data_IF_744942349344
#
_entry.id   IF_744942349344
#
_cell.length_a   1.000
_cell.length_b   1.000
_cell.length_c   1.000
_cell.angle_alpha   90.00
_cell.angle_beta   90.00
_cell.angle_gamma   90.00
#
_symmetry.space_group_name_H-M   'P 1'
#
loop_
_entity.id
_entity.type
_entity.pdbx_description
1 polymer ?
#
# COMPACT_ATOMS: atom_id res chain seq x y z
N UNK A 1 -3.77 0.51 3.51
CA UNK A 1 -2.52 -0.49 3.71
C UNK A 1 -1.28 0.35 4.18
N UNK A 2 -1.24 -0.30 5.92
CA UNK A 2 -0.22 0.94 6.13
C UNK A 2 1.81 0.22 6.34
N UNK A 3 3.09 0.57 6.37
CA UNK A 3 3.50 0.18 5.52
C UNK A 3 4.98 1.77 5.70
N UNK A 4 5.60 1.00 6.24
CA UNK A 4 7.07 2.15 6.52
C UNK A 4 7.55 2.69 5.23
N UNK A 5 7.76 3.96 5.12
CA UNK A 5 8.42 4.23 3.91
C UNK A 5 9.68 3.31 3.40
N UNK A 6 10.35 3.73 4.39
CA UNK A 6 11.62 2.39 3.64
C UNK A 6 11.52 1.27 2.61
N UNK A 7 10.42 0.71 3.63
CA UNK A 7 10.13 -0.76 2.98
C UNK A 7 9.81 -0.10 2.00
N UNK A 8 8.69 0.78 1.69
CA UNK A 8 7.95 0.67 0.44
C UNK A 8 8.44 1.26 -0.66
N UNK A 9 9.55 1.73 -0.39
CA UNK A 9 10.96 2.48 -0.87
C UNK A 9 11.50 1.55 -1.89
N UNK A 10 12.08 0.71 -1.34
CA UNK A 10 12.82 -0.44 -1.02
C UNK A 10 12.01 -1.71 -2.38
N UNK A 11 10.83 -2.02 -1.83
CA UNK A 11 9.97 -2.81 -2.89
C UNK A 11 9.28 -1.95 -4.17
N UNK A 12 10.13 -0.51 -4.18
CA UNK A 12 9.21 0.07 -5.65
C UNK A 12 11.01 0.12 -5.89
N UNK A 13 11.53 0.33 -5.86
CA UNK A 13 13.02 0.01 -6.58
C UNK A 13 13.43 -1.17 -7.07
N UNK A 14 12.94 -2.21 -6.06
CA UNK A 14 13.17 -3.97 -6.66
C UNK A 14 11.98 -3.84 -8.12
N UNK A 15 10.63 -3.59 -8.11
CA UNK A 15 9.76 -3.32 -8.95
C UNK A 15 10.23 -2.74 -9.97
N UNK A 16 10.63 -1.70 -9.69
CA UNK A 16 10.46 -0.69 -11.30
C UNK A 16 11.67 -1.00 -12.05
N UNK A 17 13.25 -1.93 -11.43
CA UNK A 17 13.73 -2.21 -12.01
C UNK A 17 13.77 -3.73 -12.57
N UNK A 18 12.69 -4.55 -12.01
CA UNK A 18 12.98 -6.12 -12.58
C UNK A 18 11.88 -5.80 -13.26
N UNK A 19 10.88 -5.13 -13.04
CA UNK A 19 9.70 -5.32 -14.28
C UNK A 19 9.38 -4.27 -15.09
N UNK A 20 10.24 -2.92 -14.83
CA UNK A 20 9.94 -2.14 -15.81
C UNK A 20 10.98 -1.12 -16.42
N UNK A 21 12.06 -1.55 -16.00
CA UNK A 21 13.41 -1.57 -16.55
C UNK A 21 14.06 -0.47 -16.29
N UNK A 22 13.42 -0.26 -15.33
CA UNK A 22 14.54 1.61 -14.41
C UNK A 22 15.83 1.13 -13.64
N UNK A 23 16.61 1.93 -14.00
CA UNK A 23 17.65 2.22 -12.96
C UNK A 23 17.39 2.52 -11.67
N UNK A 24 18.53 2.40 -10.76
CA UNK A 24 18.29 2.66 -9.69
C UNK A 24 18.44 4.38 -9.60
N UNK A 25 19.18 5.21 -10.25
CA UNK A 25 19.30 6.77 -10.15
C UNK A 25 17.58 6.98 -10.54
N UNK A 26 17.22 6.86 -11.62
CA UNK A 26 15.59 7.30 -12.07
C UNK A 26 15.12 6.62 -10.70
N UNK A 27 14.86 6.08 -10.56
CA UNK A 27 14.02 5.80 -9.21
C UNK A 27 14.12 6.37 -8.13
N UNK A 28 15.35 6.40 -7.64
CA UNK A 28 15.86 7.19 -6.52
C UNK A 28 15.49 8.74 -6.85
N UNK A 29 15.85 9.12 -8.13
CA UNK A 29 15.49 10.79 -8.58
C UNK A 29 13.83 10.78 -8.47
N UNK A 30 13.45 10.22 -8.92
CA UNK A 30 11.63 10.56 -9.14
C UNK A 30 11.18 10.29 -7.14
N UNK A 31 12.01 9.63 -6.64
CA UNK A 31 11.48 9.28 -4.73
C UNK A 31 11.72 10.54 -4.21
N UNK A 32 12.89 10.82 -4.07
CA UNK A 32 13.14 12.15 -3.86
C UNK A 32 12.12 13.44 -4.08
N UNK A 33 12.01 13.42 -5.95
CA UNK A 33 11.98 15.08 -6.65
C UNK A 33 10.20 14.83 -6.74
N UNK A 34 9.45 14.13 -5.69
CA UNK A 34 8.32 14.38 -5.70
C UNK A 34 7.30 12.83 -5.25
N UNK A 35 8.05 11.77 -5.47
CA UNK A 35 6.84 10.78 -4.46
C UNK A 35 6.90 10.91 -2.90
N UNK A 36 8.28 10.95 -2.58
CA UNK A 36 7.98 11.50 -1.00
C UNK A 36 7.07 12.32 -0.68
N UNK A 37 7.54 13.49 -1.43
CA UNK A 37 6.44 15.12 -0.84
C UNK A 37 5.06 14.55 -1.07
N UNK A 38 4.85 14.35 -2.08
CA UNK A 38 3.20 13.68 -2.86
C UNK A 38 2.37 12.74 -2.25
N UNK A 39 3.38 12.02 -0.86
CA UNK A 39 2.96 11.18 -0.59
C UNK A 39 2.36 11.65 1.08
N UNK A 40 3.42 12.22 1.53
CA UNK A 40 3.41 13.47 2.94
C UNK A 40 2.15 14.24 2.79
N UNK A 41 2.34 15.49 1.58
CA UNK A 41 1.44 16.56 1.29
C UNK A 41 -0.32 15.49 1.17
N UNK A 42 -0.39 14.58 0.49
CA UNK A 42 -1.90 14.22 -0.26
C UNK A 42 -2.23 12.68 0.35
N UNK A 43 -0.92 11.78 0.22
CA UNK A 43 -1.42 10.13 0.28
C UNK A 43 -1.82 10.20 2.11
N UNK A 44 -0.70 10.42 3.19
CA UNK A 44 -0.49 10.09 3.84
C UNK A 44 -1.48 10.78 5.27
N UNK A 45 -2.32 12.37 4.97
CA UNK A 45 -3.31 12.44 5.52
C UNK A 45 -4.95 11.55 5.04
N UNK A 46 -4.83 11.07 4.20
CA UNK A 46 -6.06 10.36 3.86
C UNK A 46 -6.15 9.58 4.37
N UNK A 47 -5.26 8.73 5.28
CA UNK A 47 -5.30 7.84 6.18
C UNK A 47 -6.82 7.88 7.68
N UNK A 48 -6.57 8.71 7.79
CA UNK A 48 -7.51 9.23 9.02
C UNK A 48 -9.51 8.84 8.37
N UNK A 49 -9.67 8.93 7.16
CA UNK A 49 -10.64 8.20 6.83
C UNK A 49 -10.93 6.64 6.13
N UNK A 50 -10.06 6.28 6.71
CA UNK A 50 -10.01 4.79 6.23
C UNK A 50 -10.71 3.84 7.38
N UNK A 51 -11.85 3.08 7.43
CA UNK A 51 -13.03 2.65 8.20
C UNK A 51 -11.68 1.55 8.65
N UNK A 52 -10.84 1.02 8.06
CA UNK A 52 -9.74 -0.10 8.26
C UNK A 52 -8.25 -0.29 7.94
N UNK A 53 -7.83 0.04 8.88
CA UNK A 53 -6.19 0.58 8.41
C UNK A 53 -5.54 -1.66 8.78
N UNK A 54 -4.73 -1.36 7.64
CA UNK A 54 -3.94 -3.20 8.18
C UNK A 54 -2.22 -2.59 7.73
N UNK A 55 -1.49 -2.66 9.29
CA UNK A 55 -0.34 -2.59 8.66
C UNK A 55 0.63 -4.08 8.68
N UNK A 56 1.31 -3.57 7.48
CA UNK A 56 2.49 -4.74 7.02
C UNK A 56 3.17 -4.91 8.08
N UNK A 57 3.31 -6.07 8.61
CA UNK A 57 4.58 -6.85 9.39
C UNK A 57 5.22 -7.98 8.67
N UNK A 58 3.89 -8.44 8.41
CA UNK A 58 4.00 -9.74 7.84
C UNK A 58 3.21 -10.16 6.71
N UNK A 59 2.82 -11.45 6.27
CA UNK A 59 1.97 -11.36 4.92
C UNK A 59 0.79 -11.61 6.15
N UNK A 60 -0.40 -10.80 6.12
CA UNK A 60 -1.18 -10.84 6.79
C UNK A 60 -2.59 -11.41 6.87
N UNK A 61 -2.29 -13.01 6.81
CA UNK A 61 -3.55 -13.78 6.73
C UNK A 61 -4.29 -13.74 6.97
N UNK A 62 -4.73 -13.53 8.68
CA UNK A 62 -5.75 -12.67 9.35
C UNK A 62 -6.38 -11.56 8.92
N UNK A 63 -5.86 -10.76 8.35
CA UNK A 63 -6.59 -9.25 7.86
C UNK A 63 -6.90 -9.97 6.13
N UNK A 64 -6.53 -10.93 5.22
CA UNK A 64 -7.44 -11.35 4.32
C UNK A 64 -8.44 -11.59 4.25
N UNK A 65 -8.11 -13.19 5.43
CA UNK A 65 -9.64 -13.32 5.86
C UNK A 65 -10.63 -12.94 6.47
N UNK A 66 -10.15 -11.67 7.60
CA UNK A 66 -11.47 -10.66 7.75
C UNK A 66 -11.93 -9.90 6.44
N UNK A 67 -11.08 -9.39 5.92
CA UNK A 67 -11.90 -8.91 4.26
C UNK A 67 -12.68 -10.08 3.97
N UNK A 68 -12.43 -10.96 3.64
CA UNK A 68 -12.98 -11.94 3.00
C UNK A 68 -14.35 -12.30 3.50
N UNK A 69 -14.67 -12.40 4.65
CA UNK A 69 -15.45 -12.96 5.56
C UNK A 69 -16.76 -11.49 5.77
N UNK A 70 -16.35 -10.21 5.63
CA UNK A 70 -16.85 -9.17 5.52
C UNK A 70 -17.46 -9.09 4.27
N UNK A 71 -16.76 -9.33 3.23
CA UNK A 71 -17.31 -9.38 1.79
C UNK A 71 -18.27 -10.59 1.63
N UNK A 72 -18.20 -11.65 2.29
CA UNK A 72 -19.05 -12.89 2.04
C UNK A 72 -20.46 -12.44 3.25
N UNK A 73 -20.52 -12.01 4.40
CA UNK A 73 -21.71 -11.03 5.03
C UNK A 73 -22.32 -10.16 4.52
N UNK A 74 -21.44 -9.47 3.08
CA UNK A 74 -22.27 -7.89 3.02
C UNK A 74 -23.18 -8.74 1.77
N UNK A 75 -22.33 -9.87 0.69
CA UNK A 75 -23.56 -11.04 0.01
C UNK A 75 -24.78 -11.10 0.46
N UNK A 76 -24.25 -12.05 1.78
CA UNK A 76 -25.44 -12.66 2.25
C UNK A 76 -26.54 -11.97 2.14
N UNK A 77 -26.51 -10.89 3.06
CA UNK A 77 -27.16 -9.97 3.56
C UNK A 77 -28.13 -9.36 2.48
N UNK A 78 -27.47 -8.80 1.44
CA UNK A 78 -28.18 -8.53 -0.05
C UNK A 78 -29.09 -9.75 -0.57
N UNK A 79 -28.67 -10.93 -0.18
CA UNK A 79 -29.93 -12.06 -0.94
C UNK A 79 -31.10 -12.21 -0.50
N UNK A 80 -30.95 -11.83 1.12
CA UNK A 80 -32.26 -11.39 1.77
C UNK A 80 -32.98 -10.36 1.48
#
# INVERSE_FOLDING_TARGET
IDVDDDVRVVRRIRRDTAERGRNFESCASQYLGSVKAMHRKFIEPTKIHADLVIPWHHMNERAVDCIADLIQLSVRKRSL
#
